data_IF_227187111064
#
_entry.id   IF_227187111064
#
_cell.length_a   1.000
_cell.length_b   1.000
_cell.length_c   1.000
_cell.angle_alpha   90.00
_cell.angle_beta   90.00
_cell.angle_gamma   90.00
#
_symmetry.space_group_name_H-M   'P 1'
#
loop_
_entity.id
_entity.type
_entity.pdbx_description
1 polymer ?
#
# COMPACT_ATOMS: atom_id res chain seq x y z
N UNK A 1 0.39 -0.20 -6.48
CA UNK A 1 -0.87 0.17 -5.13
C UNK A 1 -1.71 -0.19 -4.71
N UNK A 2 -1.77 -1.63 -5.33
CA UNK A 2 -2.55 -2.69 -4.66
C UNK A 2 -4.21 -2.15 -4.85
N UNK A 3 -5.31 -1.89 -4.03
CA UNK A 3 -6.35 -1.03 -3.63
C UNK A 3 -6.68 -0.75 -2.80
N UNK A 4 -7.24 0.61 -2.31
CA UNK A 4 -7.00 0.93 -0.79
C UNK A 4 -8.39 0.21 -0.11
N UNK A 5 -9.02 0.00 -0.57
CA UNK A 5 -10.05 -1.37 -0.01
C UNK A 5 -9.62 -2.57 0.34
N UNK A 6 -8.64 -2.89 -0.13
CA UNK A 6 -8.02 -4.27 -0.29
C UNK A 6 -6.87 -4.32 0.94
N UNK A 7 -6.08 -3.16 1.05
CA UNK A 7 -5.19 -2.21 2.20
C UNK A 7 -5.72 -2.94 3.18
N UNK A 8 -7.23 -1.85 3.51
CA UNK A 8 -7.86 -2.14 4.73
C UNK A 8 -8.38 -3.79 5.04
N UNK A 9 -8.83 -4.71 3.85
CA UNK A 9 -9.33 -5.44 4.03
C UNK A 9 -8.34 -6.39 4.78
N UNK A 10 -7.24 -6.38 3.96
CA UNK A 10 -6.06 -7.68 4.62
C UNK A 10 -5.70 -7.26 5.90
N UNK A 11 -5.17 -5.47 6.20
CA UNK A 11 -4.72 -6.02 7.20
C UNK A 11 -5.87 -5.46 8.84
N UNK A 12 -7.24 -5.43 8.41
CA UNK A 12 -8.58 -6.16 9.34
C UNK A 12 -8.57 -7.38 8.97
N UNK A 13 -8.42 -8.24 8.36
CA UNK A 13 -8.31 -9.96 8.47
C UNK A 13 -7.38 -10.42 9.63
N UNK A 14 -6.54 -10.06 9.05
CA UNK A 14 -4.55 -10.13 10.05
C UNK A 14 -5.33 -9.86 11.15
N UNK A 15 -5.01 -8.74 11.56
CA UNK A 15 -5.67 -8.43 12.78
C UNK A 15 -6.59 -8.74 13.42
N UNK A 16 -7.54 -9.06 13.07
CA UNK A 16 -8.70 -9.69 13.61
C UNK A 16 -8.25 -11.20 14.04
N UNK A 17 -7.68 -12.27 12.82
CA UNK A 17 -7.22 -13.03 13.29
C UNK A 17 -5.99 -13.27 14.95
N UNK A 18 -5.23 -12.18 14.92
CA UNK A 18 -4.61 -11.84 15.91
C UNK A 18 -5.29 -11.61 16.98
N UNK A 19 -6.43 -10.84 17.02
CA UNK A 19 -7.08 -10.31 18.47
C UNK A 19 -7.99 -11.69 18.77
N UNK A 20 -8.80 -12.86 17.87
CA UNK A 20 -9.39 -13.58 18.18
C UNK A 20 -8.22 -14.46 19.16
N UNK A 21 -7.41 -14.85 18.43
CA UNK A 21 -6.16 -15.64 19.38
C UNK A 21 -5.42 -15.12 20.52
N UNK A 22 -5.74 -13.77 20.76
CA UNK A 22 -5.14 -12.92 21.70
C UNK A 22 -6.71 -13.19 23.08
N UNK A 23 -7.43 -12.63 22.55
CA UNK A 23 -8.24 -12.08 23.41
C UNK A 23 -9.44 -13.71 23.89
N UNK A 24 -9.06 -14.43 23.04
CA UNK A 24 -10.79 -15.50 22.77
C UNK A 24 -11.72 -14.93 22.31
N UNK A 25 -12.07 -13.91 22.05
CA UNK A 25 -13.27 -13.08 21.72
C UNK A 25 -13.70 -13.04 19.80
N UNK A 26 -14.47 -13.49 20.16
CA UNK A 26 -15.09 -12.72 18.23
C UNK A 26 -15.40 -11.39 17.99
N UNK A 27 -15.64 -11.08 19.53
CA UNK A 27 -16.96 -9.14 19.03
C UNK A 27 -15.19 -8.38 19.67
N UNK A 28 -15.05 -7.89 18.49
CA UNK A 28 -14.12 -7.04 18.61
C UNK A 28 -14.38 -4.97 18.87
N UNK A 29 -13.98 -4.67 19.69
CA UNK A 29 -14.08 -3.47 19.90
C UNK A 29 -13.87 -2.53 18.70
N UNK A 30 -15.07 -1.43 18.70
CA UNK A 30 -15.08 -0.84 17.20
C UNK A 30 -14.02 0.47 16.94
N UNK A 31 -13.49 1.16 18.36
CA UNK A 31 -12.14 1.31 18.07
C UNK A 31 -10.64 0.67 17.48
N UNK A 32 -10.82 -0.40 18.03
CA UNK A 32 -9.64 -0.96 16.95
C UNK A 32 -9.88 -1.27 15.33
N UNK A 33 -11.34 -2.21 15.30
CA UNK A 33 -11.94 -1.84 13.82
C UNK A 33 -11.14 -0.27 13.17
N UNK A 34 -11.62 0.27 13.33
CA UNK A 34 -10.97 1.96 12.92
C UNK A 34 -10.19 2.13 12.93
N UNK A 35 -8.93 1.89 14.02
CA UNK A 35 -7.28 1.67 13.93
C UNK A 35 -7.26 1.15 12.67
N UNK A 36 -7.26 -0.50 12.54
CA UNK A 36 -6.81 -0.99 11.83
C UNK A 36 -6.93 -0.61 10.17
N UNK A 37 -8.08 -0.04 9.68
CA UNK A 37 -8.32 0.37 8.77
C UNK A 37 -7.83 1.83 8.53
N UNK A 38 -7.42 2.55 9.37
CA UNK A 38 -7.17 3.53 8.86
C UNK A 38 -5.74 3.33 8.86
N UNK A 39 -4.70 2.26 9.67
CA UNK A 39 -3.21 2.40 9.54
C UNK A 39 -2.81 1.20 8.42
N UNK A 40 -3.92 0.75 7.55
CA UNK A 40 -3.46 -0.26 6.78
C UNK A 40 -3.85 0.81 5.34
N UNK A 41 -4.88 2.23 5.09
CA UNK A 41 -4.27 2.72 4.19
C UNK A 41 -3.55 3.96 4.62
N UNK A 42 -3.71 4.47 6.13
CA UNK A 42 -2.70 5.41 6.29
C UNK A 42 -1.41 5.99 4.90
N UNK A 43 -0.71 5.24 4.41
CA UNK A 43 0.18 5.17 3.36
C UNK A 43 -0.35 5.95 2.27
N UNK A 44 -1.23 5.80 1.61
CA UNK A 44 -2.61 5.80 0.50
C UNK A 44 -2.39 7.84 0.77
N UNK A 45 -2.88 8.20 2.01
CA UNK A 45 -3.18 9.35 2.05
C UNK A 45 -2.45 10.11 1.31
N UNK A 46 -1.05 9.87 1.27
CA UNK A 46 -0.30 10.87 0.67
C UNK A 46 -0.58 11.13 -0.83
N UNK A 47 -1.75 10.40 -1.31
CA UNK A 47 -2.18 10.71 -2.96
C UNK A 47 -3.49 11.96 -3.01
N UNK A 48 -3.58 12.34 -1.72
CA UNK A 48 -4.70 13.54 -1.09
C UNK A 48 -3.67 14.47 -0.85
N UNK A 49 -2.45 14.51 -0.23
CA UNK A 49 -1.25 15.49 -0.54
C UNK A 49 -0.88 15.64 -1.31
N UNK A 50 -0.54 14.87 -2.53
CA UNK A 50 0.15 15.78 -4.01
C UNK A 50 -1.34 15.80 -5.10
N UNK A 51 -1.94 15.24 -4.76
CA UNK A 51 -3.30 15.93 -5.41
C UNK A 51 -3.35 17.63 -5.12
N UNK A 52 -3.40 18.04 -3.63
CA UNK A 52 -3.68 19.17 -3.31
C UNK A 52 -2.78 20.14 -3.71
N UNK A 53 -1.18 19.70 -3.29
CA UNK A 53 -0.22 19.99 -4.06
C UNK A 53 -0.29 20.75 -5.35
N UNK A 54 -0.36 20.00 -6.43
CA UNK A 54 -0.48 19.86 -7.74
C UNK A 54 -1.96 20.75 -8.17
N UNK A 55 -2.51 20.98 -7.61
CA UNK A 55 -3.85 22.10 -7.85
C UNK A 55 -4.70 20.79 -8.70
N UNK A 56 -4.53 19.59 -8.83
CA UNK A 56 -4.84 18.71 -9.87
C UNK A 56 -4.76 18.59 -11.44
N UNK A 57 -3.92 19.33 -11.58
CA UNK A 57 -3.31 19.27 -13.05
C UNK A 57 -2.12 17.99 -13.43
N UNK A 58 -2.37 17.07 -12.45
CA UNK A 58 -1.28 15.93 -12.69
C UNK A 58 -2.10 14.94 -13.65
N UNK A 59 -0.83 14.17 -14.54
CA UNK A 59 -1.60 12.99 -15.24
C UNK A 59 -1.11 11.64 -14.08
N UNK A 60 -2.37 11.56 -13.29
CA UNK A 60 -1.98 10.24 -12.51
C UNK A 60 -1.93 9.15 -12.93
N UNK A 61 -2.96 9.58 -14.49
CA UNK A 61 -2.72 7.98 -15.02
C UNK A 61 -1.10 7.12 -15.62
N UNK A 62 -0.90 8.20 -15.70
CA UNK A 62 0.84 7.48 -16.32
C UNK A 62 1.82 8.07 -15.68
N UNK A 63 2.10 9.45 -14.80
CA UNK A 63 3.52 9.74 -14.61
C UNK A 63 3.49 9.29 -12.63
N UNK A 64 2.13 9.03 -12.23
CA UNK A 64 2.70 9.14 -10.69
C UNK A 64 3.34 8.00 -10.04
N UNK A 65 4.26 8.04 -9.81
CA UNK A 65 4.74 6.74 -9.03
C UNK A 65 5.42 7.48 -7.52
N UNK A 66 4.31 7.47 -6.88
CA UNK A 66 3.94 7.55 -5.16
C UNK A 66 5.13 6.60 -4.55
N UNK A 67 5.29 5.72 -4.84
CA UNK A 67 6.07 4.72 -4.44
C UNK A 67 7.29 5.24 -4.33
N UNK A 68 8.13 5.67 -5.29
CA UNK A 68 9.17 6.58 -5.55
C UNK A 68 9.25 7.50 -4.99
N UNK A 69 7.87 8.50 -4.87
CA UNK A 69 7.90 10.12 -4.74
C UNK A 69 7.58 10.07 -3.60
N UNK A 70 7.16 9.25 -2.72
CA UNK A 70 6.41 9.45 -1.35
C UNK A 70 6.95 8.87 -0.16
N UNK A 71 7.65 9.38 0.82
CA UNK A 71 8.12 9.07 1.98
C UNK A 71 6.87 8.02 2.77
N UNK A 72 5.70 8.21 2.60
CA UNK A 72 4.92 7.19 3.36
C UNK A 72 4.71 5.36 3.01
N UNK A 73 5.89 5.58 1.30
CA UNK A 73 6.04 4.17 1.49
C UNK A 73 7.34 3.59 1.29
N UNK A 74 7.81 4.00 2.44
CA UNK A 74 9.16 3.82 2.81
C UNK A 74 9.08 2.90 4.34
N UNK A 75 8.99 1.95 4.17
CA UNK A 75 8.97 1.17 5.70
C UNK A 75 9.58 1.12 6.51
N UNK A 76 11.15 1.66 6.53
CA UNK A 76 11.68 2.08 7.57
C UNK A 76 11.10 3.42 8.24
N UNK A 77 10.42 3.59 8.00
CA UNK A 77 9.80 5.50 8.18
C UNK A 77 8.91 5.06 9.72
N UNK A 78 8.58 3.79 9.31
CA UNK A 78 7.94 3.16 10.37
C UNK A 78 8.16 2.20 11.66
N UNK A 79 9.46 1.98 11.79
CA UNK A 79 9.60 1.42 12.68
C UNK A 79 10.00 1.56 13.69
N UNK A 80 9.78 3.18 14.42
CA UNK A 80 9.14 3.34 15.48
C UNK A 80 7.73 2.42 16.21
N UNK A 81 6.92 2.48 15.53
CA UNK A 81 5.90 1.58 16.23
C UNK A 81 5.98 0.16 16.24
N UNK A 82 7.08 -0.15 15.63
CA UNK A 82 7.40 -1.95 16.38
C UNK A 82 7.82 -1.68 17.47
N UNK A 83 8.94 -0.42 17.75
CA UNK A 83 9.99 -0.72 18.61
C UNK A 83 8.91 -0.14 19.90
N UNK A 84 8.00 0.81 20.08
CA UNK A 84 6.46 0.97 20.49
C UNK A 84 5.58 -0.62 20.98
N UNK A 85 5.56 -1.47 20.08
CA UNK A 85 5.03 -2.28 20.37
C UNK A 85 5.68 -3.89 21.32
N UNK A 86 7.27 -3.60 20.30
CA UNK A 86 8.02 -4.60 21.48
C UNK A 86 8.33 -4.14 22.62
N UNK A 87 8.27 -2.63 23.25
CA UNK A 87 8.29 -2.12 24.44
C UNK A 87 7.11 -2.93 25.46
N UNK A 88 5.59 -2.36 24.75
CA UNK A 88 4.30 -2.61 25.40
C UNK A 88 4.24 -4.21 25.66
N UNK A 89 4.81 -4.77 24.67
CA UNK A 89 4.84 -6.45 24.89
C UNK A 89 5.83 -6.75 26.35
N UNK A 90 6.61 -6.25 26.18
CA UNK A 90 7.68 -6.20 27.27
C UNK A 90 6.91 -5.61 28.62
N UNK A 91 6.10 -4.54 28.36
CA UNK A 91 6.11 -3.96 30.15
C UNK A 91 4.71 -4.28 30.18
N UNK A 92 4.08 -5.10 29.37
CA UNK A 92 2.24 -5.54 29.40
C UNK A 92 1.17 -4.08 29.24
N UNK A 93 1.87 -3.42 28.89
CA UNK A 93 0.56 -2.36 28.63
C UNK A 93 0.62 -2.48 26.96
N UNK A 94 -1.14 -2.74 27.49
CA UNK A 94 -1.79 -2.62 25.65
C UNK A 94 -1.09 -3.16 24.62
N UNK A 95 -0.56 -4.03 24.26
CA UNK A 95 -0.04 -4.92 23.16
C UNK A 95 -0.75 -5.23 21.84
N UNK A 96 -2.11 -5.30 22.43
CA UNK A 96 -2.75 -5.47 21.31
C UNK A 96 -3.14 -3.98 20.43
N UNK A 97 -3.38 -3.29 21.53
CA UNK A 97 -3.68 -1.33 20.42
C UNK A 97 -2.19 -1.34 20.10
N UNK A 98 -0.92 -1.53 20.38
CA UNK A 98 0.29 -1.38 19.92
C UNK A 98 0.70 -1.54 18.48
N UNK A 99 -0.04 -3.00 18.76
CA UNK A 99 0.82 -4.02 17.52
C UNK A 99 0.07 -3.55 16.12
N UNK A 100 -1.17 -2.94 16.30
CA UNK A 100 -2.38 -2.24 14.77
C UNK A 100 -1.30 -1.86 13.96
N UNK A 101 -0.72 -0.56 14.64
CA UNK A 101 0.07 0.43 13.45
C UNK A 101 0.96 -0.67 12.59
N UNK A 102 1.60 -1.81 13.28
CA UNK A 102 2.59 -2.64 12.89
C UNK A 102 1.78 -3.58 11.83
N UNK A 103 0.69 -3.93 12.48
CA UNK A 103 -0.14 -4.81 11.22
C UNK A 103 -0.97 -4.58 9.85
N UNK A 104 -1.67 -2.88 10.16
CA UNK A 104 -2.17 -2.19 9.23
C UNK A 104 -1.11 -1.97 8.36
N UNK A 105 0.03 -1.09 8.71
CA UNK A 105 0.80 -0.20 8.17
C UNK A 105 2.34 -1.58 7.49
N UNK A 106 2.20 -2.52 7.70
CA UNK A 106 3.95 -3.87 7.13
C UNK A 106 2.80 -4.29 6.81
N UNK A 107 1.60 -5.34 6.95
CA UNK A 107 1.05 -6.77 6.83
C UNK A 107 -0.54 -6.08 5.49
N UNK A 108 -1.02 -4.95 6.24
CA UNK A 108 -2.16 -4.73 5.32
C UNK A 108 -1.36 -4.19 3.73
N UNK A 109 -0.49 -3.06 4.28
CA UNK A 109 0.07 -1.89 3.10
C UNK A 109 0.81 -3.05 2.28
N UNK A 110 2.08 -2.37 3.00
CA UNK A 110 3.62 -2.41 2.07
C UNK A 110 3.62 -4.61 1.55
N UNK A 111 3.53 -5.35 2.49
CA UNK A 111 3.44 -6.93 1.87
C UNK A 111 2.64 -6.87 0.61
N UNK A 112 1.23 -6.38 0.78
CA UNK A 112 0.25 -6.68 -0.39
C UNK A 112 0.87 -5.78 -1.75
N UNK A 113 1.45 -4.33 -1.34
CA UNK A 113 2.48 -3.84 -2.29
C UNK A 113 3.40 -4.65 -3.08
N UNK A 114 3.88 -4.78 -1.92
CA UNK A 114 5.77 -5.85 -2.69
C UNK A 114 5.22 -7.34 -3.81
N UNK A 115 3.80 -7.49 -2.89
CA UNK A 115 3.56 -9.00 -3.85
C UNK A 115 2.32 -8.16 -5.08
N UNK A 116 1.59 -7.25 -5.42
CA UNK A 116 0.86 -6.88 -6.17
C UNK A 116 0.91 -5.51 -6.88
N UNK A 117 2.07 -4.64 -6.49
CA UNK A 117 2.15 -3.39 -7.19
C UNK A 117 2.85 -3.65 -8.55
N UNK A 118 3.28 -2.74 -9.20
CA UNK A 118 4.00 -2.75 -10.64
C UNK A 118 5.38 -2.81 -9.92
N UNK A 119 5.51 -1.61 -9.60
CA UNK A 119 6.67 -1.28 -9.11
C UNK A 119 7.18 -2.10 -7.42
N UNK A 120 6.52 -2.50 -6.73
CA UNK A 120 6.68 -2.83 -5.60
C UNK A 120 7.13 -2.22 -4.20
N UNK A 121 8.00 -2.46 -3.67
CA UNK A 121 8.02 -1.77 -1.97
C UNK A 121 9.52 -1.25 -2.07
N UNK A 122 9.88 -0.35 -1.89
CA UNK A 122 11.90 0.00 -1.05
C UNK A 122 11.98 -0.21 0.35
N UNK A 123 11.73 -1.49 0.62
CA UNK A 123 12.24 -1.83 1.89
C UNK A 123 12.99 -1.19 2.59
N UNK A 124 14.41 -1.32 2.04
CA UNK A 124 15.47 -0.35 2.52
C UNK A 124 15.68 0.57 2.46
N UNK A 125 15.06 1.75 1.50
CA UNK A 125 14.88 3.30 1.13
C UNK A 125 14.89 4.09 2.67
N UNK A 126 16.20 4.69 2.92
CA UNK A 126 16.35 5.57 4.21
C UNK A 126 15.55 7.20 3.87
N UNK A 127 14.66 7.03 4.64
CA UNK A 127 13.76 8.27 4.35
C UNK A 127 14.88 9.55 4.33
N UNK A 128 15.57 9.52 5.31
CA UNK A 128 16.60 10.82 5.57
C UNK A 128 17.79 10.50 4.74
N UNK A 129 17.90 9.63 3.52
CA UNK A 129 19.18 9.84 2.99
C UNK A 129 18.99 10.43 1.80
N UNK A 130 18.98 11.70 0.90
CA UNK A 130 18.19 11.95 -0.67
C UNK A 130 18.99 11.82 -1.31
N UNK A 131 19.51 10.79 -1.61
CA UNK A 131 20.56 10.26 -2.49
C UNK A 131 21.11 8.44 -2.40
N UNK A 132 20.12 7.89 -1.07
CA UNK A 132 20.74 6.51 -1.08
C UNK A 132 19.08 5.84 -1.29
N UNK A 133 19.26 5.14 -2.05
CA UNK A 133 17.98 4.65 -3.08
C UNK A 133 18.01 2.95 -2.71
N UNK A 134 16.90 1.82 -2.04
CA UNK A 134 17.15 0.38 -2.18
C UNK A 134 16.20 0.07 -3.29
N UNK A 135 16.43 -1.14 -3.87
CA UNK A 135 15.92 -1.88 -5.23
C UNK A 135 14.40 -2.00 -4.34
N UNK A 136 13.73 -1.67 -5.96
CA UNK A 136 11.81 -2.10 -5.46
C UNK A 136 12.30 -3.33 -5.60
N UNK A 137 10.86 -4.04 -4.40
CA UNK A 137 10.79 -5.35 -4.40
C UNK A 137 9.40 -5.53 -4.67
N UNK A 138 8.98 -6.53 -5.73
CA UNK A 138 8.19 -6.94 -6.38
C UNK A 138 8.01 -8.40 -6.36
N UNK A 139 7.03 -8.92 -6.50
CA UNK A 139 7.19 -10.91 -6.47
C UNK A 139 6.40 -11.43 -7.24
N UNK A 140 5.33 -10.49 -7.20
CA UNK A 140 3.96 -11.32 -7.69
C UNK A 140 3.45 -10.05 -8.87
N UNK A 141 4.47 -9.35 -9.97
CA UNK A 141 3.72 -8.33 -10.46
C UNK A 141 3.50 -8.89 -11.78
N UNK A 142 3.53 -10.20 -12.03
CA UNK A 142 3.07 -10.33 -13.85
C UNK A 142 2.19 -10.24 -14.26
N UNK A 143 2.10 -8.91 -15.10
CA UNK A 143 0.87 -8.26 -15.61
C UNK A 143 0.62 -6.56 -15.69
N UNK A 144 1.09 -6.35 -14.44
CA UNK A 144 1.34 -5.43 -13.44
C UNK A 144 2.90 -4.49 -13.77
N UNK A 145 4.10 -4.65 -13.56
CA UNK A 145 5.14 -4.37 -13.72
C UNK A 145 4.96 -3.19 -14.72
N UNK A 146 5.99 -2.07 -14.64
CA UNK A 146 5.31 -1.00 -15.20
C UNK A 146 4.51 -0.12 -15.34
N UNK A 147 3.43 -0.47 -15.16
CA UNK A 147 2.11 0.06 -15.34
C UNK A 147 1.81 0.94 -14.20
N UNK A 148 0.99 2.15 -14.50
CA UNK A 148 0.51 3.06 -13.09
C UNK A 148 -0.62 3.46 -13.52
N UNK A 149 -1.06 4.50 -12.56
CA UNK A 149 -2.88 4.51 -12.45
C UNK A 149 -3.61 3.71 -12.86
N UNK A 150 -4.38 4.33 -13.73
CA UNK A 150 -5.75 3.50 -14.51
C UNK A 150 -5.15 2.20 -14.78
N UNK A 151 -4.21 2.81 -15.60
CA UNK A 151 -3.31 1.27 -16.48
C UNK A 151 -3.17 0.40 -15.67
N UNK A 152 -2.28 0.61 -14.77
CA UNK A 152 -1.93 -0.39 -13.58
C UNK A 152 -3.21 -0.99 -12.83
N UNK A 153 -4.46 -0.31 -12.68
CA UNK A 153 -5.47 -0.75 -12.35
C UNK A 153 -5.87 -1.85 -13.07
N UNK A 154 -6.34 -1.35 -14.28
CA UNK A 154 -7.21 -1.94 -15.40
C UNK A 154 -6.30 -3.32 -15.25
N UNK A 155 -4.93 -3.70 -15.43
CA UNK A 155 -4.17 -5.14 -15.10
C UNK A 155 -4.03 -5.88 -14.15
N UNK A 156 -4.26 -5.16 -13.11
CA UNK A 156 -4.36 -5.54 -11.62
C UNK A 156 -5.73 -6.72 -11.33
N UNK A 157 -6.71 -6.04 -12.24
CA UNK A 157 -8.18 -6.43 -11.81
C UNK A 157 -8.24 -8.00 -12.39
N UNK A 158 -7.46 -8.34 -13.40
CA UNK A 158 -7.11 -9.37 -14.31
C UNK A 158 -6.13 -10.03 -13.41
N UNK A 159 -5.53 -9.83 -12.59
CA UNK A 159 -4.78 -10.66 -11.07
C UNK A 159 -5.29 -11.65 -10.69
N UNK A 160 -4.93 -12.70 -9.98
CA UNK A 160 -5.25 -13.35 -9.37
C UNK A 160 -5.62 -12.77 -8.11
N UNK A 161 -4.57 -12.08 -7.41
CA UNK A 161 -4.05 -11.06 -6.27
C UNK A 161 -5.62 -10.20 -6.29
N UNK A 162 -6.19 -9.81 -7.42
CA UNK A 162 -7.24 -8.62 -6.98
C UNK A 162 -8.24 -9.56 -6.90
N UNK A 163 -8.38 -10.64 -7.48
CA UNK A 163 -9.66 -11.58 -7.21
C UNK A 163 -9.83 -12.35 -5.88
N UNK A 164 -8.76 -12.14 -5.28
CA UNK A 164 -8.24 -12.69 -3.45
C UNK A 164 -8.64 -11.74 -2.56
N UNK A 165 -8.21 -10.12 -3.17
CA UNK A 165 -8.08 -8.90 -2.73
C UNK A 165 -10.05 -8.98 -2.43
N UNK A 166 -10.21 -9.26 -3.43
CA UNK A 166 -11.81 -8.76 -3.81
C UNK A 166 -12.67 -9.85 -2.32
N UNK A 167 -12.29 -10.85 -2.76
CA UNK A 167 -12.56 -11.86 -1.61
C UNK A 167 -12.47 -11.47 -0.06
N UNK A 168 -11.31 -10.79 -0.03
CA UNK A 168 -11.13 -10.87 1.76
C UNK A 168 -11.78 -9.23 1.56
N UNK A 169 -12.13 -8.60 0.63
CA UNK A 169 -12.85 -7.10 0.97
C UNK A 169 -14.38 -7.62 1.27
N UNK A 170 -14.97 -8.87 0.73
CA UNK A 170 -16.29 -9.72 0.76
C UNK A 170 -16.21 -9.96 2.05
N UNK A 171 -15.55 -10.72 2.64
CA UNK A 171 -15.66 -11.41 4.22
C UNK A 171 -15.23 -10.39 4.96
N UNK A 172 -14.54 -9.70 5.07
CA UNK A 172 -14.52 -8.24 5.89
C UNK A 172 -15.91 -7.39 6.05
N UNK A 173 -16.73 -7.29 5.18
CA UNK A 173 -18.28 -6.61 4.78
C UNK A 173 -18.87 -8.28 5.75
N UNK A 174 -18.96 -9.11 5.60
CA UNK A 174 -19.89 -9.84 6.16
C UNK A 174 -19.44 -10.01 7.77
N UNK A 175 -18.58 -9.83 8.26
CA UNK A 175 -17.88 -9.75 9.89
C UNK A 175 -17.87 -8.53 10.32
N UNK A 176 -18.25 -7.66 9.29
CA UNK A 176 -18.68 -6.28 9.67
C UNK A 176 -20.28 -6.13 9.83
N UNK A 177 -21.11 -6.91 9.02
CA UNK A 177 -22.58 -6.88 9.29
C UNK A 177 -22.88 -7.91 10.47
N UNK A 178 -22.13 -8.61 10.33
CA UNK A 178 -22.50 -9.62 11.89
C UNK A 178 -22.07 -9.05 13.06
N UNK A 179 -21.12 -8.18 13.39
CA UNK A 179 -20.71 -7.27 14.51
C UNK A 179 -22.22 -6.15 14.33
N UNK A 180 -22.32 -5.57 13.45
CA UNK A 180 -23.39 -4.56 13.86
C UNK A 180 -24.69 -5.85 13.94
N UNK A 181 -24.77 -6.43 13.49
CA UNK A 181 -26.15 -7.62 13.93
C UNK A 181 -26.16 -7.84 15.71
N UNK A 182 -24.89 -8.55 15.60
CA UNK A 182 -24.89 -8.91 17.25
C UNK A 182 -24.79 -7.89 18.13
N UNK A 183 -24.46 -6.61 17.73
CA UNK A 183 -24.23 -5.72 18.81
C UNK A 183 -25.48 -5.20 19.21
N UNK A 184 -26.65 -4.86 18.13
CA UNK A 184 -28.15 -4.70 17.58
C UNK A 184 -29.01 -5.89 18.52
N UNK A 185 -28.33 -6.91 18.70
CA UNK A 185 -29.12 -8.13 18.97
C UNK A 185 -29.18 -8.56 20.44
N UNK A 186 -27.95 -8.71 21.03
CA UNK A 186 -27.47 -8.63 22.12
C UNK A 186 -27.50 -7.86 23.41
N UNK A 187 -27.19 -6.56 23.01
CA UNK A 187 -26.40 -5.50 24.26
C UNK A 187 -27.58 -4.33 24.13
N UNK A 188 -28.99 -4.45 23.70
CA UNK A 188 -29.91 -3.35 24.09
C UNK A 188 -30.62 -4.31 24.83
N UNK A 189 -30.74 -3.62 26.14
CA UNK A 189 -30.67 -2.67 26.77
C UNK A 189 -30.28 -1.95 27.46
N UNK A 190 -29.20 -1.53 27.87
CA UNK A 190 -28.40 -1.03 28.50
C UNK A 190 -27.92 0.45 28.41
N UNK A 191 -27.48 0.63 27.24
CA UNK A 191 -26.66 2.22 26.91
C UNK A 191 -27.26 3.39 25.57
N UNK A 192 -26.97 4.75 26.04
CA UNK A 192 -27.48 5.62 25.22
C UNK A 192 -27.22 5.43 23.74
N UNK A 193 -28.40 6.12 23.03
CA UNK A 193 -29.04 6.23 21.61
C UNK A 193 -27.70 6.88 20.38
N UNK A 194 -26.56 7.88 20.90
CA UNK A 194 -25.94 8.49 20.37
C UNK A 194 -25.06 8.31 19.33
N UNK A 195 -23.82 7.71 20.05
CA UNK A 195 -22.30 7.82 19.54
C UNK A 195 -22.53 6.30 18.78
N UNK A 196 -23.74 5.06 18.90
CA UNK A 196 -23.94 4.22 18.24
C UNK A 196 -24.37 4.20 16.80
N UNK A 197 -25.30 5.60 16.76
CA UNK A 197 -25.47 5.69 15.60
C UNK A 197 -24.90 6.02 14.35
N UNK A 198 -23.90 6.90 15.00
CA UNK A 198 -22.89 7.29 14.36
C UNK A 198 -21.25 6.20 13.97
N UNK A 199 -21.62 5.29 14.93
CA UNK A 199 -20.85 4.39 14.30
C UNK A 199 -21.45 3.19 13.47
N UNK A 200 -22.75 3.76 13.67
CA UNK A 200 -23.67 2.51 12.56
C UNK A 200 -23.36 3.07 11.11
N UNK A 201 -23.32 4.21 10.80
CA UNK A 201 -23.48 5.58 9.85
C UNK A 201 -22.77 5.24 9.23
N UNK A 202 -21.23 5.88 10.37
CA UNK A 202 -19.99 5.59 9.17
C UNK A 202 -19.69 4.11 8.70
N UNK A 203 -20.09 3.30 9.77
CA UNK A 203 -19.99 1.84 9.12
C UNK A 203 -20.58 1.50 7.66
N UNK A 204 -21.67 1.62 7.51
CA UNK A 204 -22.42 1.66 6.04
C UNK A 204 -22.20 2.55 5.25
N UNK A 205 -21.15 3.96 5.59
CA UNK A 205 -20.98 5.08 4.61
C UNK A 205 -19.72 4.78 3.99
N UNK A 206 -18.63 3.88 5.17
CA UNK A 206 -17.28 3.19 4.39
C UNK A 206 -17.71 1.93 3.99
N UNK A 207 -18.56 0.93 4.44
CA UNK A 207 -19.53 -0.47 3.26
C UNK A 207 -20.01 0.41 1.97
N UNK A 208 -20.54 1.37 1.78
CA UNK A 208 -21.48 1.75 0.42
C UNK A 208 -19.85 1.85 -0.10
N UNK A 209 -19.09 2.93 0.24
CA UNK A 209 -17.63 3.62 -0.07
C UNK A 209 -17.16 2.62 -1.10
N UNK A 210 -16.65 1.55 -0.47
CA UNK A 210 -16.18 0.48 -0.69
C UNK A 210 -16.60 -0.68 -1.89
N UNK A 211 -17.59 -0.93 -1.38
CA UNK A 211 -18.31 -1.10 -2.76
C UNK A 211 -18.60 -0.22 -3.68
N UNK A 212 -19.07 0.92 -3.69
CA UNK A 212 -18.80 1.71 -4.63
C UNK A 212 -17.47 1.40 -5.69
N UNK A 213 -16.17 1.63 -4.79
CA UNK A 213 -15.09 1.87 -5.26
C UNK A 213 -14.81 0.78 -5.95
N UNK A 214 -15.24 -0.63 -5.48
CA UNK A 214 -15.11 -1.76 -6.33
C UNK A 214 -15.33 -2.25 -7.51
N UNK A 215 -16.67 -1.36 -7.63
CA UNK A 215 -17.26 -2.22 -8.92
C UNK A 215 -17.14 -1.07 -9.73
N UNK A 216 -16.23 -0.51 -9.98
CA UNK A 216 -16.09 0.79 -11.33
C UNK A 216 -15.76 -0.27 -12.22
N UNK A 217 -16.46 -0.35 -13.59
CA UNK A 217 -15.54 -0.87 -14.74
C UNK A 217 -14.55 -0.02 -14.98
N UNK A 218 -13.57 -1.11 -15.37
CA UNK A 218 -12.58 -0.45 -16.19
C UNK A 218 -12.80 -0.52 -17.77
N UNK A 219 -12.81 0.61 -18.46
CA UNK A 219 -12.57 0.95 -20.14
C UNK A 219 -11.25 0.09 -20.35
N UNK A 220 -12.33 -0.42 -21.76
CA UNK A 220 -10.42 -1.42 -22.23
C UNK A 220 -9.48 -0.62 -23.19
N UNK A 221 -9.86 1.13 -22.59
CA UNK A 221 -8.70 1.82 -23.48
C UNK A 221 -7.18 1.78 -22.49
N UNK A 222 -7.65 1.39 -21.09
CA UNK A 222 -6.51 1.05 -20.15
C UNK A 222 -6.21 -0.51 -20.16
N UNK A 223 -6.40 -1.04 -21.14
CA UNK A 223 -6.28 -2.27 -21.44
C UNK A 223 -4.87 -2.36 -22.64
N UNK A 224 -4.78 -1.25 -22.89
CA UNK A 224 -3.57 -1.64 -24.18
C UNK A 224 -2.55 -0.65 -23.64
N UNK A 225 -1.35 -0.82 -24.29
CA UNK A 225 0.00 -0.08 -23.92
C UNK A 225 -0.43 1.70 -23.93
N UNK A 226 0.16 2.40 -22.64
CA UNK A 226 0.03 3.56 -22.77
C UNK A 226 1.14 4.19 -23.49
N UNK A 227 0.60 5.45 -23.98
CA UNK A 227 1.55 6.23 -25.34
C UNK A 227 2.62 6.05 -24.88
N UNK A 228 3.22 6.57 -23.60
CA UNK A 228 4.33 6.94 -23.12
C UNK A 228 5.53 5.64 -23.05
N UNK A 229 4.49 4.68 -23.13
CA UNK A 229 5.44 3.18 -22.93
C UNK A 229 5.69 2.44 -21.58
N UNK A 230 5.13 1.52 -20.90
CA UNK A 230 5.20 0.81 -19.79
C UNK A 230 6.21 1.11 -18.89
N UNK A 231 7.11 1.45 -19.28
CA UNK A 231 9.04 1.68 -18.36
C UNK A 231 9.26 2.99 -18.75
N UNK A 232 8.55 3.75 -18.96
CA UNK A 232 8.36 5.31 -18.58
C UNK A 232 8.60 5.73 -17.57
N UNK A 233 9.75 5.12 -16.60
CA UNK A 233 9.30 4.94 -15.25
C UNK A 233 10.94 5.36 -14.42
N UNK A 234 11.18 5.17 -13.35
CA UNK A 234 12.10 4.92 -12.31
C UNK A 234 13.03 4.48 -12.65
N UNK A 235 12.79 2.96 -13.45
CA UNK A 235 13.68 2.30 -14.12
C UNK A 235 14.57 2.69 -15.14
N UNK A 236 14.48 3.97 -15.52
CA UNK A 236 15.05 4.88 -16.62
C UNK A 236 15.76 6.13 -15.94
N UNK A 237 15.11 6.47 -14.86
CA UNK A 237 15.90 7.94 -14.38
C UNK A 237 17.29 7.63 -13.77
N UNK A 238 18.04 8.27 -14.55
CA UNK A 238 18.98 8.35 -13.79
C UNK A 238 19.84 8.74 -12.17
N UNK A 239 18.92 9.76 -11.86
CA UNK A 239 18.53 9.99 -9.82
C UNK A 239 18.30 8.73 -9.54
N UNK A 240 17.88 7.43 -10.05
CA UNK A 240 17.57 6.59 -9.07
C UNK A 240 18.93 5.28 -9.57
N UNK A 241 19.10 5.11 -10.38
CA UNK A 241 20.16 4.37 -10.92
C UNK A 241 20.93 4.82 -10.42
N UNK A 242 21.54 6.29 -10.45
CA UNK A 242 23.02 6.79 -9.73
C UNK A 242 22.86 6.59 -8.27
N UNK A 243 21.46 6.67 -7.61
CA UNK A 243 21.72 6.32 -6.33
C UNK A 243 21.21 5.12 -5.74
N UNK A 244 21.29 4.02 -6.53
CA UNK A 244 21.50 2.55 -5.77
C UNK A 244 22.97 2.09 -5.49
N UNK A 245 23.07 1.40 -4.33
CA UNK A 245 24.27 0.60 -3.74
C UNK A 245 25.08 -0.09 -5.19
N UNK A 246 26.43 0.21 -5.55
CA UNK A 246 27.12 -0.66 -6.62
C UNK A 246 26.96 -1.98 -7.05
N UNK A 247 26.49 -2.54 -6.16
CA UNK A 247 25.48 -4.13 -5.84
C UNK A 247 24.07 -4.21 -6.80
N UNK A 248 23.38 -3.52 -6.13
CA UNK A 248 21.83 -2.80 -6.66
C UNK A 248 21.84 -2.44 -7.72
N UNK A 249 22.83 -1.64 -8.71
CA UNK A 249 22.90 -0.69 -9.50
C UNK A 249 23.36 -2.07 -10.80
N UNK A 250 24.37 -2.64 -10.61
CA UNK A 250 24.59 -3.47 -11.92
C UNK A 250 23.42 -4.35 -11.18
N UNK A 251 22.94 -4.84 -10.40
CA UNK A 251 21.35 -5.94 -10.59
C UNK A 251 20.51 -4.81 -11.99
N UNK A 252 20.25 -3.70 -11.33
CA UNK A 252 19.20 -3.28 -12.34
C UNK A 252 19.46 -3.05 -13.80
N UNK A 253 20.97 -2.64 -14.08
CA UNK A 253 21.49 -2.83 -14.94
C UNK A 253 21.27 -3.76 -16.10
N UNK A 254 21.54 -5.04 -15.51
CA UNK A 254 21.44 -6.28 -15.87
C UNK A 254 19.95 -7.03 -16.30
N UNK A 255 19.04 -6.22 -15.29
CA UNK A 255 17.92 -6.81 -15.57
C UNK A 255 17.37 -6.05 -16.68
N UNK A 256 17.55 -4.52 -16.47
CA UNK A 256 16.85 -3.54 -17.67
C UNK A 256 17.52 -3.47 -18.99
N UNK A 257 18.45 -3.99 -19.43
CA UNK A 257 19.80 -4.10 -20.43
C UNK A 257 18.93 -3.91 -21.48
N UNK A 258 18.19 -4.49 -21.87
CA UNK A 258 17.80 -4.11 -23.40
C UNK A 258 16.34 -2.69 -23.29
N UNK A 259 16.05 -2.72 -22.49
CA UNK A 259 14.98 -1.31 -21.98
C UNK A 259 16.09 -0.07 -21.86
N UNK A 260 17.23 -0.15 -21.25
CA UNK A 260 18.02 1.01 -21.38
C UNK A 260 18.72 1.55 -22.83
N UNK A 261 19.52 0.36 -23.47
CA UNK A 261 19.42 0.09 -24.85
C UNK A 261 18.53 1.24 -25.93
N UNK A 262 17.02 0.27 -25.60
CA UNK A 262 16.39 1.21 -26.44
C UNK A 262 15.95 2.72 -26.24
N UNK A 263 15.92 3.07 -25.14
CA UNK A 263 16.01 4.70 -24.30
C UNK A 263 17.59 5.20 -24.51
N UNK A 264 18.55 4.97 -25.23
CA UNK A 264 19.74 5.31 -25.55
C UNK A 264 20.14 6.07 -23.90
N UNK A 265 19.95 5.13 -22.77
CA UNK A 265 20.31 5.84 -21.52
C UNK A 265 21.56 5.08 -21.38
N UNK A 266 21.80 3.53 -21.69
CA UNK A 266 22.93 2.34 -21.03
C UNK A 266 24.50 3.24 -21.22
N UNK A 267 24.91 4.25 -21.98
CA UNK A 267 26.04 4.76 -22.80
C UNK A 267 26.31 5.87 -21.69
N UNK A 268 25.60 6.45 -20.96
CA UNK A 268 25.83 7.14 -19.20
C UNK A 268 25.77 6.25 -18.19
N UNK A 269 25.97 4.96 -17.92
CA UNK A 269 26.50 4.22 -17.09
C UNK A 269 27.75 3.69 -17.24
N UNK A 270 27.81 3.19 -18.79
CA UNK A 270 28.87 1.93 -18.71
C UNK A 270 30.40 2.58 -18.95
N UNK A 271 30.22 3.76 -18.87
CA UNK A 271 32.08 4.83 -18.79
C UNK A 271 32.75 4.89 -17.31
N UNK A 272 33.82 4.17 -17.82
CA UNK A 272 34.37 4.36 -15.78
C UNK A 272 34.66 5.75 -15.21
N UNK A 273 34.09 6.45 -15.71
CA UNK A 273 34.43 8.27 -15.31
C UNK A 273 33.18 8.80 -14.78
N UNK A 274 33.02 8.69 -13.54
CA UNK A 274 32.76 9.44 -12.51
C UNK A 274 32.35 9.34 -10.77
N UNK A 275 34.00 8.18 -10.50
CA UNK A 275 33.87 8.34 -9.09
C UNK A 275 33.89 9.39 -7.78
N UNK A 276 34.29 10.52 -8.82
CA UNK A 276 34.35 12.06 -8.16
C UNK A 276 33.64 12.63 -8.45
N UNK A 277 32.44 12.70 -8.02
CA UNK A 277 31.14 13.76 -7.19
C UNK A 277 31.49 13.24 -5.37
N UNK A 278 31.86 13.71 -4.66
CA UNK A 278 31.75 14.53 -3.34
C UNK A 278 30.32 15.11 -3.11
N UNK A 279 29.61 15.17 -2.30
CA UNK A 279 28.12 15.68 -1.28
C UNK A 279 27.26 15.11 -1.07
#
# INVERSE_FOLDING_TARGET
MSRTEQHAAFGFLIYYAIYILWTGSFIMPSYYISSIIFFSICPDLDAIIFYLKKRGKFKLDTEFQHHFSSIAHYPLLYIPFIIMFIINLFVGSNPLTSVIPVIGIYFGHFLFDTIACGDGIMWGKNPFRRKKYARFINIYCNKTDGYHGKYWGARYRTTKISKIGNIAVLFCVIIFLFFQFSNVTIVIPAYPSYSRRISYHNSIMFLLMMLFLGLTFTSKKWLREPPEGRYSDYRIKERYINGLSEKNRQIHLKKYSGLLENKNTISKYTSPKNSNIIY
#
